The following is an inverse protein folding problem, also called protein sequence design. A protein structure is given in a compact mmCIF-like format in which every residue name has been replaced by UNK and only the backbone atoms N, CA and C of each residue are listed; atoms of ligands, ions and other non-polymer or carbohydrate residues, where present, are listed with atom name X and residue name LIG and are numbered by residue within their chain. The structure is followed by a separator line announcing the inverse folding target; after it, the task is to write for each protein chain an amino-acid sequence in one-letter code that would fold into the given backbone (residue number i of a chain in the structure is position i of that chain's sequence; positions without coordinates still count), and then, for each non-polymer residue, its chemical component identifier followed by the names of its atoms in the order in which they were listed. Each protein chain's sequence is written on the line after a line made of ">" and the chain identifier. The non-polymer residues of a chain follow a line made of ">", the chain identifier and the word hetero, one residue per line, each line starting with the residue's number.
data_IF_067141823207
#
_entry.id   IF_067141823207
#
_cell.length_a   1.000
_cell.length_b   1.000
_cell.length_c   1.000
_cell.angle_alpha   90.00
_cell.angle_beta   90.00
_cell.angle_gamma   90.00
#
_symmetry.space_group_name_H-M   'P 1'
#
loop_
_entity.id
_entity.type
_entity.pdbx_description
1 polymer ?
#
# COMPACT_ATOMS: atom_id res chain seq x y z
N UNK A 1 21.69 -2.17 10.39
CA UNK A 1 23.25 -1.65 10.04
C UNK A 1 23.36 -2.84 8.41
N UNK A 2 23.72 -2.66 7.78
CA UNK A 2 24.10 -3.32 6.44
C UNK A 2 25.85 -3.16 6.29
N UNK A 3 26.04 -4.36 6.18
CA UNK A 3 27.66 -4.75 5.86
C UNK A 3 27.76 -5.68 4.79
N UNK A 4 28.47 -5.06 3.96
CA UNK A 4 29.07 -5.94 2.20
C UNK A 4 30.17 -5.62 1.81
N UNK A 5 31.41 -6.46 1.69
CA UNK A 5 32.54 -6.63 1.25
C UNK A 5 31.93 -5.87 -0.51
N UNK A 6 33.22 -5.04 -0.56
CA UNK A 6 33.54 -4.36 -2.15
C UNK A 6 34.75 -4.09 -2.73
N UNK A 7 34.97 -4.88 -3.70
CA UNK A 7 35.95 -4.42 -5.02
C UNK A 7 35.81 -3.78 -5.93
N UNK A 8 37.15 -3.25 -6.33
CA UNK A 8 37.13 -2.19 -7.49
C UNK A 8 37.34 -3.55 -9.07
N UNK A 9 37.27 -4.81 -8.82
CA UNK A 9 37.32 -6.06 -9.93
C UNK A 9 37.07 -7.18 -9.11
N UNK A 10 36.04 -7.57 -9.67
CA UNK A 10 35.75 -9.24 -9.22
C UNK A 10 36.78 -10.73 -9.88
N UNK A 11 38.08 -9.99 -11.07
CA UNK A 11 38.96 -10.76 -11.14
C UNK A 11 40.29 -11.14 -10.31
N UNK A 12 40.74 -9.59 -9.57
CA UNK A 12 41.44 -9.41 -8.68
C UNK A 12 41.62 -10.82 -7.82
N UNK A 13 43.12 -10.61 -7.20
CA UNK A 13 43.68 -12.21 -6.86
C UNK A 13 43.29 -12.16 -5.19
N UNK A 14 42.56 -12.91 -5.51
CA UNK A 14 41.91 -12.96 -3.78
C UNK A 14 40.82 -13.76 -4.41
N UNK A 15 39.89 -14.71 -2.79
CA UNK A 15 39.10 -15.45 -3.52
C UNK A 15 37.50 -14.41 -3.10
N UNK A 16 37.84 -13.42 -1.94
CA UNK A 16 36.75 -12.29 -1.58
C UNK A 16 36.44 -11.41 -2.66
N UNK A 17 37.06 -10.95 -3.60
CA UNK A 17 36.97 -10.39 -4.51
C UNK A 17 36.24 -11.01 -5.54
N UNK A 18 35.86 -12.37 -5.67
CA UNK A 18 34.61 -12.47 -6.85
C UNK A 18 33.66 -12.45 -6.29
N UNK A 19 33.45 -12.67 -5.02
CA UNK A 19 32.18 -12.66 -3.66
C UNK A 19 31.44 -11.19 -3.38
N UNK A 20 32.57 -9.91 -3.84
CA UNK A 20 32.57 -8.75 -2.91
C UNK A 20 31.49 -8.06 -4.37
N UNK A 21 31.00 -6.81 -3.68
CA UNK A 21 30.75 -5.65 -4.81
C UNK A 21 31.43 -4.92 -5.48
N UNK A 22 30.84 -4.65 -6.76
CA UNK A 22 31.19 -3.86 -7.62
C UNK A 22 30.79 -2.34 -7.72
N UNK A 23 31.54 -1.30 -7.91
CA UNK A 23 31.18 0.57 -7.82
C UNK A 23 29.61 0.32 -8.31
N UNK A 24 29.58 -0.09 -9.20
CA UNK A 24 27.81 -0.29 -9.60
C UNK A 24 27.14 -1.18 -8.45
N UNK A 25 27.44 -2.07 -8.55
CA UNK A 25 26.74 -3.03 -7.65
C UNK A 25 26.35 -2.48 -6.30
N UNK A 26 27.40 -1.88 -5.73
CA UNK A 26 27.11 -0.62 -4.20
C UNK A 26 26.21 0.00 -4.62
N UNK A 27 26.27 0.70 -6.04
CA UNK A 27 25.35 1.81 -6.01
C UNK A 27 24.28 1.65 -5.83
N UNK A 28 23.90 0.20 -6.82
CA UNK A 28 22.92 -0.48 -7.13
C UNK A 28 21.51 -1.04 -5.63
N UNK A 29 23.03 -1.77 -4.39
CA UNK A 29 22.30 -1.79 -2.76
C UNK A 29 22.07 -0.89 -2.66
N UNK A 30 22.91 0.49 -2.57
CA UNK A 30 22.27 1.43 -1.56
C UNK A 30 21.31 2.54 -2.41
N UNK A 31 21.41 2.42 -3.56
CA UNK A 31 19.89 2.85 -3.67
C UNK A 31 18.74 2.16 -3.88
N UNK A 32 18.42 0.51 -3.20
CA UNK A 32 17.64 -0.07 -3.62
C UNK A 32 17.17 -0.04 -2.09
N UNK A 33 18.22 0.37 -1.09
CA UNK A 33 17.73 0.02 0.17
C UNK A 33 17.09 1.71 0.44
N UNK A 34 17.71 2.41 -0.06
CA UNK A 34 16.88 4.28 0.30
C UNK A 34 15.99 3.89 -0.75
N UNK A 35 15.41 3.59 -1.73
CA UNK A 35 14.05 3.04 -1.97
C UNK A 35 13.11 2.29 -1.24
N UNK A 36 13.55 1.72 -0.50
CA UNK A 36 12.45 0.68 0.42
C UNK A 36 12.46 1.36 1.36
N UNK A 37 13.47 1.96 2.08
CA UNK A 37 13.27 2.70 3.17
C UNK A 37 12.21 4.20 3.14
N UNK A 38 12.03 4.66 2.05
CA UNK A 38 10.91 5.38 1.86
C UNK A 38 9.61 4.76 1.24
N UNK A 39 10.01 3.74 0.60
CA UNK A 39 8.99 2.93 0.40
C UNK A 39 7.79 2.21 1.90
N UNK A 40 8.56 2.00 2.94
CA UNK A 40 8.11 1.67 4.23
C UNK A 40 6.66 2.21 4.94
N UNK A 41 6.97 3.43 4.56
CA UNK A 41 5.73 5.07 4.67
C UNK A 41 5.71 4.38 6.08
N UNK A 42 4.47 4.31 6.57
CA UNK A 42 3.83 4.54 8.14
C UNK A 42 3.33 3.38 8.26
N UNK A 43 3.28 3.15 9.62
CA UNK A 43 2.86 1.55 10.58
C UNK A 43 1.16 2.06 10.69
N UNK A 44 0.97 3.33 10.29
CA UNK A 44 -0.70 4.03 10.88
C UNK A 44 -1.81 4.25 9.56
N UNK A 45 -2.29 2.77 9.42
CA UNK A 45 -3.76 2.72 8.35
C UNK A 45 -4.47 4.17 8.32
N UNK A 46 -4.00 4.32 7.04
CA UNK A 46 -5.11 5.68 7.30
C UNK A 46 -5.22 5.91 5.18
N UNK A 47 -5.89 6.47 4.77
CA UNK A 47 -6.18 6.95 3.37
C UNK A 47 -5.30 7.87 3.25
N UNK A 48 -5.06 7.44 1.50
CA UNK A 48 -3.67 8.79 1.46
C UNK A 48 -4.98 9.29 0.80
N UNK A 49 -4.45 10.95 0.10
CA UNK A 49 -4.97 11.66 -1.17
C UNK A 49 -4.96 11.03 -2.56
N UNK A 50 -4.16 10.59 -2.82
CA UNK A 50 -4.26 9.31 -4.10
C UNK A 50 -5.79 8.32 -4.62
N UNK A 51 -6.28 8.42 -3.27
CA UNK A 51 -7.02 7.18 -2.88
C UNK A 51 -8.59 7.65 -2.67
N UNK A 52 -8.31 8.97 -2.27
CA UNK A 52 -9.93 9.49 -2.11
C UNK A 52 -11.01 9.53 -3.53
N UNK A 53 -10.16 9.88 -4.57
CA UNK A 53 -11.03 9.80 -5.87
C UNK A 53 -11.45 8.29 -6.67
N UNK A 54 -10.40 7.04 -5.98
CA UNK A 54 -10.94 5.85 -5.89
C UNK A 54 -12.01 5.34 -5.15
N UNK A 55 -11.92 5.99 -3.81
CA UNK A 55 -12.88 5.54 -2.93
C UNK A 55 -14.40 6.16 -3.44
N UNK A 56 -14.38 7.10 -3.51
CA UNK A 56 -15.43 8.39 -3.75
C UNK A 56 -16.21 7.61 -5.23
N UNK A 57 -15.76 7.42 -6.25
CA UNK A 57 -16.05 6.56 -7.37
C UNK A 57 -16.46 5.37 -6.94
N UNK A 58 -15.72 4.46 -5.94
CA UNK A 58 -15.71 3.11 -6.37
C UNK A 58 -16.47 2.27 -4.59
N UNK A 59 -16.11 3.54 -3.72
CA UNK A 59 -16.42 3.03 -2.28
C UNK A 59 -17.60 2.73 -2.07
N UNK A 60 -18.03 1.40 -2.06
CA UNK A 60 -19.25 0.69 -1.47
C UNK A 60 -20.15 1.39 0.08
N UNK A 61 -21.23 1.74 0.16
CA UNK A 61 -22.08 2.27 1.35
C UNK A 61 -23.12 1.24 1.76
N UNK A 62 -23.51 1.20 2.88
CA UNK A 62 -24.77 0.74 3.36
C UNK A 62 -26.20 1.68 3.03
N UNK A 63 -26.96 1.47 2.41
CA UNK A 63 -28.17 2.29 1.77
C UNK A 63 -29.37 1.07 2.00
N UNK A 64 -30.33 1.82 1.95
CA UNK A 64 -31.93 0.87 1.60
C UNK A 64 -32.17 0.30 0.61
N UNK A 65 -32.22 -1.06 0.66
CA UNK A 65 -32.85 -1.93 -1.24
C UNK A 65 -33.94 -1.21 -1.36
N UNK A 66 -34.90 -1.17 -0.58
CA UNK A 66 -36.18 -0.97 -1.01
C UNK A 66 -36.80 0.54 -0.31
N UNK A 67 -37.85 1.28 -0.68
CA UNK A 67 -38.28 2.50 0.26
C UNK A 67 -38.83 1.77 1.51
N UNK A 68 -38.59 2.47 2.71
CA UNK A 68 -39.05 1.91 3.86
C UNK A 68 -39.49 3.24 4.77
N UNK A 69 -40.82 2.94 5.28
CA UNK A 69 -41.41 3.70 5.70
C UNK A 69 -41.15 4.25 7.34
N UNK A 70 -41.08 5.72 7.74
CA UNK A 70 -41.35 5.98 9.00
C UNK A 70 -41.38 5.47 10.05
N UNK A 71 -40.79 4.96 11.07
CA UNK A 71 -40.97 3.86 12.27
C UNK A 71 -40.80 2.35 11.60
N UNK A 72 -40.14 2.15 10.63
CA UNK A 72 -39.71 0.51 10.46
C UNK A 72 -38.39 0.25 11.02
N UNK A 73 -38.75 -0.69 11.68
CA UNK A 73 -37.31 -1.38 12.07
C UNK A 73 -36.82 -1.89 11.28
N UNK A 74 -35.28 -1.67 11.41
CA UNK A 74 -34.57 -2.04 10.43
C UNK A 74 -33.57 -3.18 10.46
N UNK A 75 -33.76 -4.36 9.70
CA UNK A 75 -33.42 -5.58 9.45
C UNK A 75 -33.02 -5.73 8.60
N UNK A 76 -31.79 -6.88 8.23
CA UNK A 76 -30.20 -7.35 7.08
C UNK A 76 -30.95 -6.97 6.02
N UNK A 77 -32.56 -7.80 5.38
CA UNK A 77 -33.14 -7.90 4.05
C UNK A 77 -33.62 -5.98 3.95
N UNK A 78 -33.47 -5.53 5.18
CA UNK A 78 -33.69 -3.83 3.99
C UNK A 78 -32.33 -3.04 3.46
N UNK A 79 -31.55 -3.48 4.32
CA UNK A 79 -30.19 -2.98 3.68
C UNK A 79 -29.61 -3.95 2.26
N UNK A 80 -28.55 -2.98 1.51
CA UNK A 80 -28.14 -3.96 0.70
C UNK A 80 -26.67 -2.51 0.62
N UNK A 81 -25.53 -3.37 0.21
CA UNK A 81 -23.90 -2.87 -0.12
C UNK A 81 -23.75 -2.65 -1.49
N UNK A 82 -23.69 -1.55 -1.84
CA UNK A 82 -23.40 -0.97 -3.13
C UNK A 82 -22.57 0.28 -2.98
N UNK A 83 -22.08 0.54 -4.74
CA UNK A 83 -21.64 2.01 -4.73
C UNK A 83 -23.15 2.66 -5.25
N UNK A 84 -23.35 3.99 -4.53
CA UNK A 84 -24.69 4.44 -4.62
C UNK A 84 -23.97 5.90 -4.29
N UNK A 85 -25.53 7.36 -5.30
CA UNK A 85 -25.52 8.21 -5.03
C UNK A 85 -26.45 9.05 -4.62
N UNK A 86 -27.02 9.31 -3.65
CA UNK A 86 -25.98 9.82 -2.62
C UNK A 86 -25.10 8.63 -1.65
N UNK A 87 -23.92 8.59 -1.34
CA UNK A 87 -23.44 7.88 -0.22
C UNK A 87 -24.30 7.56 0.73
N UNK A 88 -24.23 6.42 1.12
CA UNK A 88 -25.22 5.82 2.25
C UNK A 88 -24.20 5.88 3.87
N UNK A 89 -24.81 4.40 4.42
CA UNK A 89 -23.41 5.17 5.97
C UNK A 89 -22.22 3.72 5.41
N UNK A 90 -21.35 4.30 6.03
CA UNK A 90 -20.11 3.50 6.07
C UNK A 90 -19.88 3.24 7.62
N UNK A 91 -19.29 2.04 7.72
CA UNK A 91 -19.14 1.68 9.37
C UNK A 91 -17.60 2.55 9.37
N UNK A 92 -17.78 3.62 10.45
CA UNK A 92 -16.61 3.98 11.67
C UNK A 92 -15.68 2.88 11.82
#
# INVERSE_FOLDING_TARGET
>A
IIEKHFTLDKHMKGNDHACSLTPLELEALVKGIRDIEQSLGSPSKHMHKSEHACYEKLGKTIVAQRFLPQGTIIEEQHLAIKVAEPKGICGA
#
